data_IF_309936519299
#
_entry.id   IF_309936519299
#
_cell.length_a   1.000
_cell.length_b   1.000
_cell.length_c   1.000
_cell.angle_alpha   90.00
_cell.angle_beta   90.00
_cell.angle_gamma   90.00
#
_symmetry.space_group_name_H-M   'P 1'
#
loop_
_entity.id
_entity.type
_entity.pdbx_description
1 polymer ?
#
# COMPACT_ATOMS: atom_id res chain seq x y z
N UNK A 1 4.83 -31.08 13.57
CA UNK A 1 4.03 -29.65 12.66
C UNK A 1 4.11 -28.64 13.43
N UNK A 2 4.33 -27.59 13.78
CA UNK A 2 3.82 -26.49 14.65
C UNK A 2 3.04 -25.86 13.14
N UNK A 3 1.67 -25.60 13.00
CA UNK A 3 1.00 -24.85 12.38
C UNK A 3 1.09 -23.44 13.22
N UNK A 4 1.87 -22.54 13.25
CA UNK A 4 1.98 -20.96 13.44
C UNK A 4 1.02 -20.37 12.58
N UNK A 5 0.14 -19.76 13.57
CA UNK A 5 -1.20 -19.43 12.29
C UNK A 5 -0.56 -18.01 12.73
N UNK A 6 -0.14 -17.53 11.16
CA UNK A 6 0.37 -16.67 10.74
C UNK A 6 -0.76 -15.80 11.26
N UNK A 7 -0.99 -15.02 11.61
CA UNK A 7 -1.83 -13.67 12.08
C UNK A 7 -2.00 -12.67 10.83
N UNK A 8 -3.42 -13.08 10.35
CA UNK A 8 -3.45 -12.08 9.05
C UNK A 8 -2.89 -10.27 9.35
N UNK A 9 -2.92 -10.04 11.09
CA UNK A 9 -2.53 -9.22 11.49
C UNK A 9 -1.48 -8.20 10.57
N UNK A 10 -0.60 -9.09 10.54
CA UNK A 10 0.77 -8.39 10.17
C UNK A 10 0.26 -7.71 8.38
N UNK A 11 0.00 -8.86 7.52
CA UNK A 11 -0.49 -8.35 6.11
C UNK A 11 -1.35 -7.05 6.41
N UNK A 12 -2.41 -7.35 7.31
CA UNK A 12 -3.70 -5.75 7.63
C UNK A 12 -2.54 -4.42 7.77
N UNK A 13 -1.73 -4.88 8.30
CA UNK A 13 -0.92 -3.75 8.86
C UNK A 13 0.30 -3.03 7.80
N UNK A 14 0.69 -3.62 7.04
CA UNK A 14 1.40 -3.83 5.68
C UNK A 14 0.74 -3.01 4.50
N UNK A 15 -0.79 -3.43 4.35
CA UNK A 15 -1.70 -2.40 3.79
C UNK A 15 -1.93 -0.88 4.25
N UNK A 16 -1.88 -1.02 5.36
CA UNK A 16 -2.27 0.27 5.78
C UNK A 16 -0.89 0.97 5.92
N UNK A 17 0.07 0.49 6.21
CA UNK A 17 1.23 1.27 5.86
C UNK A 17 1.79 1.57 4.52
N UNK A 18 1.07 0.72 3.78
CA UNK A 18 1.49 1.67 2.02
C UNK A 18 0.58 2.65 2.00
N UNK A 19 -0.48 2.78 2.22
CA UNK A 19 -1.91 3.90 2.02
C UNK A 19 -0.96 4.69 2.95
N UNK A 20 -0.88 4.76 3.97
CA UNK A 20 -0.24 5.97 4.72
C UNK A 20 1.26 6.73 4.25
N UNK A 21 2.37 5.96 3.70
CA UNK A 21 2.93 6.07 2.46
C UNK A 21 2.52 6.65 1.79
N UNK A 22 2.16 6.15 0.99
CA UNK A 22 1.04 6.87 -0.20
C UNK A 22 0.90 8.10 -0.11
N UNK A 23 0.42 8.34 0.55
CA UNK A 23 -0.57 9.77 1.26
C UNK A 23 0.70 11.05 1.52
N UNK A 24 1.86 10.51 2.25
CA UNK A 24 2.50 11.31 2.87
C UNK A 24 3.68 11.87 1.63
N UNK A 25 4.03 10.73 0.82
CA UNK A 25 4.70 10.79 -0.39
C UNK A 25 3.99 11.86 -0.99
N UNK A 26 2.90 12.13 -1.17
CA UNK A 26 1.95 13.20 -1.49
C UNK A 26 2.47 14.95 -1.10
N UNK A 27 2.68 14.61 0.29
CA UNK A 27 2.89 15.98 1.10
C UNK A 27 4.10 16.59 1.22
N UNK A 28 4.94 15.57 0.35
CA UNK A 28 6.41 15.87 -0.25
C UNK A 28 6.77 17.26 -0.85
N UNK A 29 7.69 18.61 -0.47
CA UNK A 29 7.37 19.26 -1.41
C UNK A 29 8.39 18.97 -2.70
N UNK A 30 8.32 19.72 -4.01
CA UNK A 30 8.71 19.28 -5.27
C UNK A 30 10.24 19.14 -4.96
N UNK A 31 10.84 20.29 -4.20
CA UNK A 31 12.63 19.57 -4.20
C UNK A 31 12.83 18.39 -3.87
N UNK A 32 12.20 17.75 -3.00
CA UNK A 32 12.07 16.73 -2.36
C UNK A 32 12.03 15.51 -3.33
N UNK A 33 10.91 15.76 -4.82
CA UNK A 33 10.55 14.59 -5.48
C UNK A 33 11.83 13.58 -6.09
N UNK A 34 13.16 14.09 -6.19
CA UNK A 34 13.83 13.08 -6.39
C UNK A 34 13.92 11.68 -4.93
N UNK A 35 14.41 12.25 -4.40
CA UNK A 35 14.31 11.28 -2.98
C UNK A 35 13.28 10.51 -2.78
N UNK A 36 11.93 11.04 -2.29
CA UNK A 36 10.63 10.58 -2.54
C UNK A 36 10.70 9.12 -3.64
N UNK A 37 11.01 9.62 -4.67
CA UNK A 37 10.93 8.52 -5.72
C UNK A 37 11.88 7.43 -5.39
N UNK A 38 12.37 7.41 -5.18
CA UNK A 38 14.06 6.47 -5.06
C UNK A 38 13.52 6.02 -3.07
N UNK A 39 12.81 6.50 -2.36
CA UNK A 39 12.44 5.65 -0.99
C UNK A 39 10.95 5.54 -0.78
N UNK A 40 10.17 6.20 -1.12
CA UNK A 40 8.59 6.03 -1.05
C UNK A 40 8.00 4.95 -2.03
N UNK A 41 8.37 5.11 -3.44
CA UNK A 41 8.70 3.47 -4.19
C UNK A 41 8.70 2.35 -3.79
N UNK A 42 10.05 1.92 -3.43
CA UNK A 42 10.65 0.91 -3.39
C UNK A 42 9.77 0.28 -1.75
N UNK A 43 9.26 1.68 -0.98
CA UNK A 43 8.93 1.02 0.58
C UNK A 43 7.88 0.57 0.26
N UNK A 44 6.80 1.47 -0.57
CA UNK A 44 5.49 0.94 -1.06
C UNK A 44 5.53 -0.50 -1.38
N UNK A 45 6.24 -0.66 -2.83
CA UNK A 45 6.67 -2.15 -3.43
C UNK A 45 6.60 -3.18 -2.54
N UNK A 46 8.09 -3.49 -1.32
CA UNK A 46 7.90 -3.99 -0.52
C UNK A 46 7.01 -4.28 0.70
N UNK A 47 6.29 -3.32 1.03
CA UNK A 47 5.20 -3.14 1.99
C UNK A 47 4.20 -4.38 1.22
N UNK A 48 3.58 -3.96 0.16
CA UNK A 48 2.78 -4.70 -1.21
C UNK A 48 3.08 -6.01 -1.07
N UNK A 49 4.63 -6.17 -1.22
CA UNK A 49 4.97 -7.55 -1.34
C UNK A 49 4.37 -8.60 -0.25
N UNK A 50 4.83 -7.96 1.37
CA UNK A 50 5.08 -8.44 2.31
C UNK A 50 3.63 -8.65 2.81
N UNK A 51 2.39 -7.76 2.44
CA UNK A 51 1.32 -7.93 2.47
C UNK A 51 0.99 -8.78 1.36
N UNK A 52 1.30 -9.03 -0.17
CA UNK A 52 0.60 -9.92 -0.31
C UNK A 52 1.29 -12.02 -0.38
N UNK A 53 2.65 -11.83 0.18
CA UNK A 53 3.02 -12.65 1.09
C UNK A 53 2.19 -13.51 2.04
N UNK A 54 2.17 -12.84 2.98
CA UNK A 54 0.56 -12.78 3.61
C UNK A 54 -0.51 -13.30 3.48
N UNK A 55 -0.89 -12.58 2.41
CA UNK A 55 -2.15 -13.36 1.69
C UNK A 55 -2.44 -14.79 1.26
N UNK A 56 -1.21 -14.75 0.19
CA UNK A 56 -1.07 -16.38 -0.09
C UNK A 56 -0.62 -17.11 0.87
N UNK A 57 0.08 -16.82 2.01
CA UNK A 57 0.51 -17.89 3.65
C UNK A 57 -1.40 -18.08 4.48
N UNK A 58 -2.18 -17.04 3.90
CA UNK A 58 -2.80 -17.09 5.03
C UNK A 58 -4.42 -17.66 3.91
N UNK A 59 -4.14 -17.78 2.50
CA UNK A 59 -5.28 -17.92 1.62
C UNK A 59 -6.54 -16.90 1.49
N UNK A 60 -5.78 -15.91 1.71
CA UNK A 60 -7.02 -14.81 2.45
C UNK A 60 -6.77 -13.93 0.63
N UNK A 61 -8.12 -14.44 -0.11
CA UNK A 61 -8.69 -13.02 -1.16
C UNK A 61 -8.58 -11.48 -0.69
N UNK A 62 -9.47 -11.45 0.20
CA UNK A 62 -9.71 -10.13 0.74
C UNK A 62 -7.80 -9.33 0.93
N UNK A 63 -6.90 -9.83 1.53
CA UNK A 63 -5.68 -9.46 2.02
C UNK A 63 -5.02 -9.51 0.58
N UNK A 64 -4.99 -10.17 -0.45
CA UNK A 64 -4.30 -9.93 -1.88
C UNK A 64 -5.23 -8.77 -2.31
N UNK A 65 -6.58 -8.44 -2.56
CA UNK A 65 -7.09 -7.50 -3.62
C UNK A 65 -6.80 -6.37 -2.49
N UNK A 66 -7.01 -6.49 -1.34
CA UNK A 66 -6.38 -4.81 -0.37
C UNK A 66 -4.85 -4.64 -0.53
N UNK A 67 -4.11 -5.37 -0.32
CA UNK A 67 -2.76 -5.25 -1.12
C UNK A 67 -2.44 -4.52 -2.56
N UNK A 68 -3.02 -4.84 -3.53
CA UNK A 68 -2.94 -4.33 -5.09
C UNK A 68 -3.65 -2.90 -4.63
N UNK A 69 -5.20 -2.92 -4.16
CA UNK A 69 -5.79 -1.43 -3.89
C UNK A 69 -4.95 -0.50 -3.24
N UNK A 70 -4.34 -1.44 -2.07
CA UNK A 70 -3.47 0.26 -1.37
C UNK A 70 -2.11 0.80 -2.44
N UNK A 71 -1.95 -0.63 -3.59
CA UNK A 71 -1.13 0.13 -4.01
C UNK A 71 -1.19 1.06 -5.33
N UNK A 72 -1.92 1.00 -5.73
CA UNK A 72 -2.67 2.09 -6.49
C UNK A 72 -3.84 3.26 -5.74
N UNK A 73 -3.45 3.04 -3.88
CA UNK A 73 -4.04 4.14 -3.81
C UNK A 73 -3.91 5.61 -4.23
N UNK A 74 -2.71 6.14 -4.51
CA UNK A 74 -2.32 7.39 -5.30
C UNK A 74 -3.47 7.62 -6.29
N UNK A 75 -3.42 6.67 -7.41
CA UNK A 75 -4.56 6.52 -8.46
C UNK A 75 -6.28 7.12 -7.85
N UNK A 76 -6.30 5.84 -7.24
CA UNK A 76 -7.87 6.42 -6.39
C UNK A 76 -7.90 7.57 -5.92
N UNK A 77 -7.02 8.32 -5.07
CA UNK A 77 -7.25 9.58 -4.63
C UNK A 77 -7.58 10.72 -5.78
N UNK A 78 -6.31 10.62 -6.65
CA UNK A 78 -6.40 11.29 -8.16
C UNK A 78 -7.99 11.54 -8.60
N UNK A 79 -8.33 9.85 -9.04
CA UNK A 79 -9.56 9.44 -9.98
C UNK A 79 -10.92 10.27 -8.72
N UNK A 80 -10.91 10.04 -7.15
CA UNK A 80 -11.99 10.65 -6.68
C UNK A 80 -11.96 12.22 -6.65
N UNK A 81 -10.16 12.65 -6.55
CA UNK A 81 -10.61 13.90 -6.84
C UNK A 81 -11.28 14.59 -7.88
N UNK A 82 -10.98 14.84 -9.13
CA UNK A 82 -11.16 14.85 -10.74
C UNK A 82 -12.94 14.68 -10.35
N UNK A 83 -13.44 12.95 -9.76
CA UNK A 83 -15.02 13.40 -9.66
C UNK A 83 -15.55 13.95 -9.02
N UNK A 84 -15.27 14.19 -7.81
CA UNK A 84 -15.78 15.40 -6.67
C UNK A 84 -15.57 16.59 -7.01
N UNK A 85 -14.08 17.05 -7.60
CA UNK A 85 -13.86 18.41 -7.83
C UNK A 85 -13.17 18.61 -9.22
N UNK A 86 -13.44 18.05 -9.74
CA UNK A 86 -13.57 18.20 -11.31
C UNK A 86 -14.39 19.08 -12.30
N UNK A 87 -15.63 19.63 -11.61
CA UNK A 87 -16.45 19.81 -12.37
C UNK A 87 -16.71 21.41 -12.26
#
# INVERSE_FOLDING_TARGET
>A
MLRRESSPMMGWLAVVLVCVVGYASWLVPPEWYPYREWVAIPLMVALCGAAGWSAWRNRSVALGVAAVVAFFSPLIVIVLGLLLWGV
#
